data_IF_591643971653
#
_entry.id   IF_591643971653
#
_cell.length_a   1.000
_cell.length_b   1.000
_cell.length_c   1.000
_cell.angle_alpha   90.00
_cell.angle_beta   90.00
_cell.angle_gamma   90.00
#
_symmetry.space_group_name_H-M   'P 1'
#
loop_
_entity.id
_entity.type
_entity.pdbx_description
1 polymer ?
#
# COMPACT_ATOMS: atom_id res chain seq x y z
N UNK A 1 -19.46 -5.75 -2.09
CA UNK A 1 -19.13 -5.33 -0.57
C UNK A 1 -18.42 -3.82 -1.02
N UNK A 2 -18.85 -3.02 -0.16
CA UNK A 2 -18.20 -1.61 -1.27
C UNK A 2 -16.82 -0.90 0.41
N UNK A 3 -15.99 -0.49 -0.26
CA UNK A 3 -15.08 0.07 0.67
C UNK A 3 -16.03 1.58 1.84
N UNK A 4 -16.78 1.14 2.65
CA UNK A 4 -17.50 1.71 3.66
C UNK A 4 -16.49 2.80 4.88
N UNK A 5 -15.36 2.55 5.19
CA UNK A 5 -14.48 3.24 6.29
C UNK A 5 -13.82 3.14 6.29
N UNK A 6 -12.53 3.91 6.76
CA UNK A 6 -11.29 3.51 6.69
C UNK A 6 -10.95 4.44 8.14
N UNK A 7 -10.50 3.59 9.24
CA UNK A 7 -10.03 4.21 10.47
C UNK A 7 -8.28 4.28 10.76
N UNK A 8 -7.68 4.96 11.62
CA UNK A 8 -6.54 4.79 11.90
C UNK A 8 -6.66 4.27 13.29
N UNK A 9 -6.02 2.70 13.92
CA UNK A 9 -5.65 2.04 14.77
C UNK A 9 -4.54 2.85 15.63
N UNK A 10 -4.16 2.82 16.83
CA UNK A 10 -3.20 3.21 17.31
C UNK A 10 -2.47 1.62 18.16
N UNK A 11 -1.46 1.26 18.32
CA UNK A 11 -0.79 0.52 18.95
C UNK A 11 -1.42 -0.07 20.18
N UNK A 12 -2.03 0.73 21.34
CA UNK A 12 -2.61 0.53 22.45
C UNK A 12 -4.07 -0.64 22.24
N UNK A 13 -4.48 -0.40 20.90
CA UNK A 13 -5.95 -0.56 20.84
C UNK A 13 -5.88 -2.12 19.87
N UNK A 14 -4.31 -2.76 19.81
CA UNK A 14 -4.65 -3.88 19.43
C UNK A 14 -4.06 -5.19 20.39
N UNK A 15 -4.08 -4.97 21.81
CA UNK A 15 -4.28 -5.84 22.48
C UNK A 15 -5.63 -6.80 22.89
N UNK A 16 -6.46 -6.07 22.73
CA UNK A 16 -7.75 -7.36 22.04
C UNK A 16 -8.59 -7.51 20.98
N UNK A 17 -7.36 -7.40 19.79
CA UNK A 17 -7.82 -7.40 18.71
C UNK A 17 -7.61 -9.05 18.21
N UNK A 18 -8.60 -9.80 17.73
CA UNK A 18 -8.80 -11.10 17.57
C UNK A 18 -9.22 -10.96 15.97
N UNK A 19 -8.21 -12.07 15.20
CA UNK A 19 -8.28 -12.00 13.88
C UNK A 19 -9.15 -13.63 13.48
N UNK A 20 -10.02 -13.74 13.00
CA UNK A 20 -10.64 -15.32 12.22
C UNK A 20 -9.61 -15.53 11.26
N UNK A 21 -8.91 -14.62 10.83
CA UNK A 21 -7.78 -14.78 9.68
C UNK A 21 -6.79 -14.07 9.74
N UNK A 22 -5.56 -14.62 9.46
CA UNK A 22 -4.17 -13.48 9.55
C UNK A 22 -3.41 -13.81 8.22
N UNK A 23 -3.24 -13.00 7.37
CA UNK A 23 -2.54 -13.12 6.03
C UNK A 23 -1.39 -12.38 6.07
N UNK A 24 -0.06 -12.93 5.47
CA UNK A 24 1.03 -12.14 5.56
C UNK A 24 1.65 -13.17 3.59
N UNK A 25 2.65 -12.16 3.65
CA UNK A 25 3.86 -12.75 2.81
C UNK A 25 5.01 -13.10 3.29
N UNK A 26 5.53 -14.29 2.66
CA UNK A 26 7.07 -14.29 2.82
C UNK A 26 8.08 -13.50 2.41
N UNK A 27 9.00 -12.95 3.33
CA UNK A 27 9.81 -12.04 2.49
C UNK A 27 11.15 -11.99 3.26
N UNK A 28 12.40 -11.35 2.45
CA UNK A 28 13.76 -11.96 2.89
C UNK A 28 14.32 -10.90 3.82
N UNK A 29 13.57 -9.74 4.41
CA UNK A 29 13.97 -8.82 5.41
C UNK A 29 13.80 -9.08 6.22
N UNK A 30 14.65 -8.48 7.27
CA UNK A 30 14.41 -9.08 8.58
C UNK A 30 13.60 -8.57 9.43
N UNK A 31 12.22 -7.63 8.51
CA UNK A 31 11.27 -7.05 9.23
C UNK A 31 10.12 -7.99 9.05
N UNK A 32 10.21 -8.86 8.17
CA UNK A 32 9.00 -9.74 7.78
C UNK A 32 7.93 -10.54 8.68
N UNK A 33 8.57 -10.67 9.58
CA UNK A 33 7.92 -11.35 10.78
C UNK A 33 7.65 -10.78 12.07
N UNK A 34 7.74 -9.26 11.66
CA UNK A 34 7.21 -8.04 12.94
C UNK A 34 5.63 -8.66 13.52
N UNK A 35 4.91 -8.31 12.37
CA UNK A 35 3.55 -8.73 12.51
C UNK A 35 3.00 -10.26 12.75
N UNK A 36 3.51 -11.08 11.74
CA UNK A 36 3.22 -12.60 12.58
C UNK A 36 3.68 -12.73 14.14
N UNK A 37 4.81 -12.12 14.85
CA UNK A 37 4.73 -11.96 16.20
C UNK A 37 4.02 -11.10 17.07
N UNK A 38 3.05 -10.26 16.75
CA UNK A 38 2.27 -10.44 17.43
C UNK A 38 0.62 -11.06 17.20
N UNK A 39 0.92 -12.09 16.73
CA UNK A 39 0.00 -13.01 17.10
C UNK A 39 0.32 -14.12 17.21
N UNK A 40 1.51 -14.30 18.05
CA UNK A 40 1.91 -15.76 18.56
C UNK A 40 1.04 -15.87 19.94
N UNK A 41 0.36 -17.45 19.67
CA UNK A 41 -0.08 -17.89 20.58
C UNK A 41 -1.91 -17.53 20.45
N UNK A 42 -2.11 -16.74 19.71
CA UNK A 42 -3.34 -15.74 19.06
C UNK A 42 -3.86 -17.04 18.01
N UNK A 43 -5.37 -17.98 18.80
CA UNK A 43 -6.14 -18.59 17.59
C UNK A 43 -6.64 -18.25 16.37
N UNK A 44 -5.97 -18.55 15.34
CA UNK A 44 -6.77 -17.76 14.31
C UNK A 44 -6.42 -18.73 12.81
N UNK A 45 -6.78 -19.23 11.63
CA UNK A 45 -6.34 -19.32 10.43
C UNK A 45 -5.04 -18.39 10.03
N UNK A 46 -3.87 -18.75 9.36
CA UNK A 46 -2.37 -18.22 9.72
C UNK A 46 -2.23 -18.69 8.03
N UNK A 47 -2.19 -17.89 7.34
CA UNK A 47 -1.71 -18.32 5.29
C UNK A 47 -0.62 -16.88 5.34
N UNK A 48 0.22 -17.47 4.73
CA UNK A 48 1.38 -17.50 4.27
C UNK A 48 1.14 -17.34 2.55
N UNK A 49 1.72 -16.31 1.69
CA UNK A 49 1.83 -16.13 0.55
C UNK A 49 2.98 -15.75 0.35
N UNK A 50 3.41 -16.79 -0.76
CA UNK A 50 5.16 -17.01 -0.88
C UNK A 50 4.85 -16.67 -2.65
N UNK A 51 6.09 -15.99 -2.81
CA UNK A 51 6.26 -15.47 -4.71
C UNK A 51 7.43 -16.98 -4.71
N UNK A 52 7.23 -17.04 -6.24
CA UNK A 52 7.99 -18.20 -6.61
C UNK A 52 9.61 -17.39 -6.75
N UNK A 53 9.59 -16.16 -7.08
CA UNK A 53 10.59 -15.60 -7.42
C UNK A 53 11.20 -14.63 -6.88
N UNK A 54 10.92 -15.42 -4.86
CA UNK A 54 11.52 -14.96 -3.61
C UNK A 54 12.77 -14.73 -3.79
N UNK A 55 13.69 -13.38 -3.37
CA UNK A 55 15.05 -13.52 -3.32
C UNK A 55 15.46 -14.70 -1.96
N UNK A 56 16.17 -15.80 -2.32
CA UNK A 56 16.42 -16.29 -1.19
C UNK A 56 17.57 -15.71 -0.30
N UNK A 57 17.70 -14.89 0.45
CA UNK A 57 18.92 -14.10 1.02
C UNK A 57 18.46 -13.53 1.81
N UNK A 58 19.38 -13.21 2.71
CA UNK A 58 19.51 -12.46 4.21
C UNK A 58 18.40 -13.46 5.00
N UNK A 59 17.14 -13.07 5.52
CA UNK A 59 16.69 -13.36 6.87
C UNK A 59 15.47 -14.19 6.07
N UNK A 60 15.23 -14.69 5.09
CA UNK A 60 14.37 -15.76 3.89
C UNK A 60 14.48 -16.94 5.16
N UNK A 61 15.19 -17.66 5.40
CA UNK A 61 15.10 -18.80 6.01
C UNK A 61 15.07 -18.90 6.95
N UNK A 62 15.06 -17.68 7.70
CA UNK A 62 15.03 -17.73 9.19
C UNK A 62 13.13 -17.13 9.08
N UNK A 63 13.08 -16.20 8.34
CA UNK A 63 11.59 -16.08 8.35
C UNK A 63 10.79 -16.98 7.93
N UNK A 64 10.79 -18.05 6.69
CA UNK A 64 10.33 -19.32 6.42
C UNK A 64 10.10 -20.16 7.52
N UNK A 65 11.16 -20.46 8.56
CA UNK A 65 10.71 -21.48 9.40
C UNK A 65 10.65 -20.87 10.52
N UNK A 66 10.75 -19.69 10.72
CA UNK A 66 9.24 -18.54 11.60
C UNK A 66 7.91 -19.21 11.95
N UNK A 67 7.71 -19.07 10.34
CA UNK A 67 6.25 -19.08 9.78
C UNK A 67 5.58 -20.23 10.22
N UNK A 68 6.69 -21.63 9.46
CA UNK A 68 6.27 -22.90 9.57
C UNK A 68 6.55 -23.22 11.27
N UNK A 69 7.05 -23.00 12.07
CA UNK A 69 7.09 -23.17 13.41
C UNK A 69 5.68 -22.61 14.16
N UNK A 70 5.14 -21.48 13.40
CA UNK A 70 3.91 -20.87 13.85
C UNK A 70 2.36 -21.35 13.08
N UNK A 71 2.54 -22.49 12.35
CA UNK A 71 1.86 -23.34 12.35
C UNK A 71 0.88 -22.55 10.33
N UNK A 72 1.89 -21.72 9.79
CA UNK A 72 1.03 -20.85 8.67
C UNK A 72 0.74 -21.76 7.56
N UNK A 73 -0.06 -21.69 6.93
CA UNK A 73 -0.58 -22.70 5.40
C UNK A 73 0.21 -21.71 4.42
N UNK A 74 0.97 -22.24 3.64
CA UNK A 74 1.92 -21.60 2.64
C UNK A 74 0.82 -21.84 0.95
N UNK A 75 0.69 -20.78 0.08
CA UNK A 75 0.17 -20.47 -0.73
C UNK A 75 0.81 -20.07 -1.68
N UNK A 76 1.07 -20.66 -2.47
CA UNK A 76 1.44 -19.39 -4.03
C UNK A 76 1.01 -18.43 -4.68
N UNK A 77 1.81 -17.03 -4.75
CA UNK A 77 0.84 -16.00 -4.76
C UNK A 77 0.75 -15.84 -6.59
N UNK A 78 1.41 -16.53 -7.32
CA UNK A 78 1.10 -16.36 -9.07
C UNK A 78 -0.30 -17.68 -8.95
N UNK A 79 -0.43 -18.11 -8.17
CA UNK A 79 -1.96 -18.81 -8.50
C UNK A 79 -3.14 -18.33 -8.02
N UNK A 80 -3.19 -16.72 -7.40
CA UNK A 80 -3.78 -15.78 -7.16
C UNK A 80 -4.78 -16.23 -6.12
N UNK A 81 -5.92 -15.94 -5.87
CA UNK A 81 -6.49 -16.23 -4.50
C UNK A 81 -7.86 -16.73 -4.36
N UNK A 82 -7.89 -17.65 -5.26
CA UNK A 82 -9.48 -18.65 -5.52
C UNK A 82 -9.39 -19.54 -4.23
N UNK A 83 -8.28 -19.82 -3.34
CA UNK A 83 -7.72 -20.15 -1.81
C UNK A 83 -8.97 -19.41 -0.80
N UNK A 84 -8.67 -17.88 -1.28
CA UNK A 84 -9.52 -17.19 -0.38
C UNK A 84 -11.40 -17.52 -0.08
N UNK A 85 -11.96 -17.92 -1.49
CA UNK A 85 -13.42 -18.22 -1.60
C UNK A 85 -13.32 -19.80 -0.50
N UNK A 86 -12.23 -20.35 -0.59
CA UNK A 86 -12.53 -21.66 0.05
C UNK A 86 -12.80 -21.79 2.16
N UNK A 87 -11.40 -20.40 1.80
CA UNK A 87 -11.29 -20.40 3.00
C UNK A 87 -12.26 -19.25 3.93
N UNK A 88 -12.90 -18.69 3.31
CA UNK A 88 -14.04 -17.36 3.60
C UNK A 88 -15.48 -18.42 3.59
N UNK A 89 -15.76 -19.28 3.11
CA UNK A 89 -17.09 -20.49 2.84
C UNK A 89 -17.07 -20.79 4.77
N UNK A 90 -15.62 -21.47 5.03
CA UNK A 90 -15.42 -22.18 6.05
C UNK A 90 -15.89 -21.40 7.29
N UNK A 91 -15.11 -20.25 7.18
CA UNK A 91 -15.72 -19.13 8.48
C UNK A 91 -17.29 -18.85 8.15
N UNK A 92 -17.98 -19.42 9.20
CA UNK A 92 -19.17 -19.27 9.46
C UNK A 92 -19.34 -18.38 10.28
N UNK A 93 -19.34 -17.15 10.08
CA UNK A 93 -19.44 -15.55 10.63
C UNK A 93 -20.40 -14.67 9.83
N UNK A 94 -21.28 -13.79 10.42
CA UNK A 94 -21.17 -12.71 9.19
C UNK A 94 -20.48 -11.48 9.55
N UNK A 95 -19.69 -11.13 10.76
CA UNK A 95 -18.95 -10.45 11.01
C UNK A 95 -17.60 -10.85 10.89
N UNK A 96 -16.45 -10.82 10.09
CA UNK A 96 -15.29 -11.52 9.86
C UNK A 96 -13.90 -10.43 10.38
N UNK A 97 -12.87 -11.02 11.10
CA UNK A 97 -11.95 -9.95 11.20
C UNK A 97 -10.76 -10.69 10.86
N UNK A 98 -9.93 -9.62 9.49
CA UNK A 98 -8.94 -10.33 9.08
C UNK A 98 -7.94 -9.47 9.31
N UNK A 99 -6.95 -9.98 9.68
CA UNK A 99 -5.65 -9.17 9.72
C UNK A 99 -4.54 -9.45 8.75
N UNK A 100 -4.09 -8.79 7.53
CA UNK A 100 -3.35 -8.49 6.31
C UNK A 100 -1.89 -7.83 6.98
N UNK A 101 -0.80 -8.51 6.82
CA UNK A 101 0.52 -7.71 6.76
C UNK A 101 1.07 -7.60 5.31
N UNK A 102 1.01 -6.60 5.02
CA UNK A 102 1.56 -5.70 3.83
C UNK A 102 2.54 -5.28 4.01
N UNK A 103 3.44 -5.85 4.87
CA UNK A 103 5.17 -5.64 4.51
C UNK A 103 6.19 -5.71 3.62
N UNK A 104 5.73 -7.06 3.04
CA UNK A 104 6.55 -7.28 2.36
C UNK A 104 5.58 -7.68 0.74
N UNK A 105 4.30 -7.52 0.55
CA UNK A 105 3.60 -7.48 -0.50
C UNK A 105 4.28 -6.28 -1.20
N UNK A 106 4.32 -6.45 -2.76
CA UNK A 106 4.30 -5.81 -3.44
C UNK A 106 2.79 -5.43 -4.03
N UNK A 107 3.03 -3.77 -4.61
CA UNK A 107 1.62 -3.04 -4.81
C UNK A 107 0.99 -3.38 -5.33
N UNK A 108 1.02 -4.58 -6.50
CA UNK A 108 -0.07 -4.98 -7.36
C UNK A 108 -0.43 -6.18 -6.49
N UNK A 109 0.25 -7.05 -5.78
CA UNK A 109 -0.80 -8.08 -4.56
C UNK A 109 -1.70 -7.81 -4.06
N UNK A 110 -0.97 -6.49 -3.35
CA UNK A 110 -2.06 -5.66 -1.58
C UNK A 110 -3.42 -5.01 -2.79
N UNK A 111 -3.16 -4.53 -3.71
CA UNK A 111 -4.44 -4.21 -4.64
C UNK A 111 -5.30 -5.21 -4.92
N UNK A 112 -4.74 -6.19 -5.55
CA UNK A 112 -5.16 -7.58 -6.04
C UNK A 112 -6.61 -8.13 -4.85
N UNK A 113 -5.44 -7.84 -3.47
CA UNK A 113 -6.57 -8.57 -2.69
C UNK A 113 -7.39 -7.48 -2.57
N UNK A 114 -6.92 -6.18 -2.24
CA UNK A 114 -8.25 -5.17 -1.95
C UNK A 114 -9.61 -5.49 -3.01
N UNK A 115 -9.51 -5.40 -3.90
CA UNK A 115 -10.27 -5.71 -5.09
C UNK A 115 -11.01 -7.01 -5.00
N UNK A 116 -10.62 -7.82 -4.16
CA UNK A 116 -10.52 -9.26 -3.82
C UNK A 116 -11.60 -8.78 -2.98
N UNK A 117 -11.02 -8.00 -1.67
CA UNK A 117 -12.35 -7.85 -0.37
C UNK A 117 -13.76 -6.97 -1.01
N UNK A 118 -13.71 -5.87 -1.92
CA UNK A 118 -14.12 -5.22 -2.67
C UNK A 118 -15.45 -6.17 -3.64
N UNK A 119 -14.92 -7.56 -4.11
CA UNK A 119 -16.30 -7.86 -4.90
C UNK A 119 -17.27 -8.68 -3.94
N UNK A 120 -18.67 -8.24 -4.62
CA UNK A 120 -19.85 -8.56 -4.57
C UNK A 120 -20.09 -10.18 -3.79
N UNK A 121 -18.91 -11.19 -4.16
CA UNK A 121 -19.37 -12.42 -3.25
C UNK A 121 -18.90 -12.75 -1.77
N UNK A 122 -19.07 -11.94 -0.64
CA UNK A 122 -19.15 -11.97 0.20
C UNK A 122 -20.77 -11.63 1.01
N UNK A 123 -21.69 -12.07 -0.27
CA UNK A 123 -22.72 -11.47 0.53
C UNK A 123 -23.58 -11.33 1.99
N UNK A 124 -23.79 -10.27 2.21
CA UNK A 124 -24.14 -10.25 3.32
C UNK A 124 -23.57 -10.29 4.85
N UNK A 125 -22.18 -10.13 4.50
CA UNK A 125 -20.93 -10.32 5.20
C UNK A 125 -20.54 -8.96 5.51
N UNK A 126 -19.96 -8.72 6.44
CA UNK A 126 -19.27 -7.84 6.87
C UNK A 126 -17.48 -8.27 7.32
N UNK A 127 -16.54 -7.64 7.11
CA UNK A 127 -14.94 -7.55 6.78
C UNK A 127 -14.81 -6.53 7.49
N UNK A 128 -14.17 -6.62 8.61
CA UNK A 128 -13.02 -5.57 9.23
C UNK A 128 -11.56 -6.47 8.64
N UNK A 129 -11.00 -5.61 7.80
CA UNK A 129 -9.58 -5.73 7.33
C UNK A 129 -8.70 -4.95 7.89
N UNK A 130 -8.21 -5.42 8.62
CA UNK A 130 -7.40 -4.18 9.67
C UNK A 130 -5.56 -4.82 8.76
N UNK A 131 -5.07 -3.58 8.01
CA UNK A 131 -4.01 -3.80 6.98
C UNK A 131 -2.96 -3.16 8.39
N UNK A 132 -2.01 -4.20 8.29
CA UNK A 132 -0.88 -3.80 9.12
C UNK A 132 0.66 -3.70 8.02
N UNK A 133 1.31 -2.65 8.58
CA UNK A 133 2.76 -2.16 7.42
C UNK A 133 3.83 -1.68 8.53
N UNK A 134 4.60 -2.59 8.54
CA UNK A 134 6.39 -2.28 9.66
C UNK A 134 6.83 -1.42 8.51
N UNK A 135 7.36 -0.61 8.78
CA UNK A 135 8.24 0.54 8.43
C UNK A 135 9.27 0.21 8.35
N UNK A 136 10.33 0.49 7.65
CA UNK A 136 11.78 0.11 7.29
C UNK A 136 12.50 1.01 7.81
N UNK A 137 13.66 0.71 9.15
CA UNK A 137 14.57 1.94 8.92
C UNK A 137 14.92 2.35 8.03
N UNK A 138 16.14 3.77 8.17
CA UNK A 138 16.78 4.23 6.72
C UNK A 138 18.03 3.61 6.14
N UNK A 139 17.75 3.22 4.94
CA UNK A 139 18.79 2.71 4.38
C UNK A 139 19.78 3.84 3.86
N UNK A 140 20.40 4.26 3.23
CA UNK A 140 21.51 5.38 2.35
C UNK A 140 20.76 4.62 1.14
N UNK A 141 20.06 5.51 0.30
CA UNK A 141 20.45 5.20 -1.05
C UNK A 141 21.20 5.64 -1.94
N UNK A 142 22.29 4.91 -2.92
CA UNK A 142 23.02 5.22 -3.83
C UNK A 142 22.30 5.21 -4.96
N UNK A 143 23.02 5.98 -5.96
CA UNK A 143 22.61 6.26 -6.73
C UNK A 143 21.22 6.79 -7.49
N UNK A 144 21.63 7.01 -8.96
CA UNK A 144 20.00 7.37 -9.55
C UNK A 144 18.97 6.17 -9.62
N UNK A 145 17.77 6.44 -9.61
CA UNK A 145 16.52 5.04 -10.45
C UNK A 145 16.05 6.16 -11.83
N UNK A 146 15.99 5.61 -12.53
CA UNK A 146 15.30 5.94 -13.25
C UNK A 146 14.31 4.77 -13.48
N UNK A 147 12.74 5.75 -14.35
CA UNK A 147 11.78 5.39 -14.02
C UNK A 147 11.70 4.80 -15.92
N UNK A 148 11.32 3.10 -16.04
CA UNK A 148 11.61 2.62 -17.40
C UNK A 148 9.75 3.25 -17.81
N UNK A 149 8.72 2.94 -16.81
CA UNK A 149 7.93 3.68 -17.68
C UNK A 149 6.52 3.17 -16.70
N UNK A 150 5.14 4.02 -16.70
CA UNK A 150 4.39 3.65 -15.78
C UNK A 150 3.36 2.54 -16.28
N UNK A 151 2.85 1.75 -14.81
CA UNK A 151 1.96 0.33 -14.87
C UNK A 151 0.77 0.90 -14.05
N UNK A 152 -0.28 0.57 -15.17
CA UNK A 152 -1.46 1.04 -14.36
C UNK A 152 -1.56 -0.77 -13.61
N UNK A 153 -2.56 -0.39 -12.69
CA UNK A 153 -2.90 -1.13 -11.78
C UNK A 153 -4.22 -1.88 -12.58
N UNK A 154 -4.88 -1.20 -13.49
CA UNK A 154 -5.98 -1.97 -13.97
C UNK A 154 -5.39 -2.57 -15.68
N UNK A 155 -6.09 -3.56 -16.24
CA UNK A 155 -5.87 -5.03 -16.83
C UNK A 155 -5.90 -4.13 -18.43
N UNK A 156 -7.11 -2.51 -18.37
CA UNK A 156 -7.30 -2.28 -19.46
C UNK A 156 -6.93 -0.83 -19.28
N UNK A 157 -5.91 -0.17 -20.18
CA UNK A 157 -5.09 1.21 -19.64
C UNK A 157 -7.29 2.29 -20.18
N UNK A 158 -7.08 2.54 -19.41
CA UNK A 158 -8.38 3.65 -18.93
C UNK A 158 -8.00 4.36 -20.00
N UNK A 159 -8.91 4.76 -20.87
CA UNK A 159 -8.56 6.08 -22.22
C UNK A 159 -9.13 7.06 -20.90
N UNK A 160 -8.45 7.65 -20.92
CA UNK A 160 -8.06 9.13 -20.87
C UNK A 160 -9.10 10.02 -21.61
N UNK A 161 -10.06 10.27 -21.57
CA UNK A 161 -10.90 11.22 -22.30
C UNK A 161 -9.81 12.59 -22.94
N UNK A 162 -9.87 11.89 -24.38
CA UNK A 162 -8.45 13.32 -24.83
C UNK A 162 -9.32 14.50 -25.03
N UNK A 163 -9.99 14.67 -24.17
CA UNK A 163 -10.13 16.08 -24.31
C UNK A 163 -10.06 16.87 -23.18
N UNK A 164 -10.06 15.71 -21.82
CA UNK A 164 -9.80 16.78 -20.67
C UNK A 164 -8.25 17.41 -20.11
N UNK A 165 -8.41 18.37 -19.37
CA UNK A 165 -6.96 18.65 -19.04
C UNK A 165 -6.54 17.53 -18.10
N UNK A 166 -5.51 17.43 -17.38
CA UNK A 166 -4.71 16.24 -16.50
C UNK A 166 -4.56 16.32 -15.32
N UNK A 167 -4.62 16.30 -14.03
CA UNK A 167 -3.92 16.19 -13.27
C UNK A 167 -3.41 15.83 -12.46
N UNK A 168 -1.95 15.74 -12.00
CA UNK A 168 -1.58 14.91 -11.62
C UNK A 168 -1.09 14.71 -10.06
N UNK A 169 -1.38 13.46 -9.30
CA UNK A 169 -1.13 13.79 -8.07
C UNK A 169 -0.02 12.59 -7.44
N UNK A 170 1.10 13.02 -7.36
CA UNK A 170 2.20 12.33 -7.30
C UNK A 170 2.80 12.40 -5.48
N UNK A 171 2.97 11.15 -4.70
CA UNK A 171 3.59 11.07 -4.14
C UNK A 171 5.28 11.20 -4.21
N UNK A 172 5.78 11.66 -2.82
CA UNK A 172 7.28 12.11 -3.22
C UNK A 172 8.37 11.13 -2.68
N UNK A 173 9.26 10.58 -3.07
CA UNK A 173 10.48 9.95 -1.96
C UNK A 173 11.50 10.28 -2.48
N UNK A 174 12.49 9.72 -1.83
CA UNK A 174 13.68 10.53 -1.31
C UNK A 174 14.76 9.80 -2.65
N UNK A 175 14.08 9.07 -3.60
CA UNK A 175 15.16 8.66 -4.88
C UNK A 175 15.38 10.02 -6.00
N UNK A 176 16.76 10.65 -6.09
CA UNK A 176 16.58 11.79 -7.19
C UNK A 176 15.83 11.12 -8.72
N UNK A 177 15.35 12.09 -9.16
CA UNK A 177 14.79 12.30 -10.51
C UNK A 177 13.66 11.52 -10.66
N UNK A 178 13.14 10.55 -9.70
CA UNK A 178 12.39 9.88 -9.85
C UNK A 178 10.63 10.70 -10.09
N UNK A 179 10.27 11.74 -9.24
CA UNK A 179 9.14 12.64 -9.37
C UNK A 179 9.79 13.34 -10.42
N UNK A 180 10.85 13.86 -11.16
CA UNK A 180 10.54 14.43 -12.26
C UNK A 180 10.80 13.61 -13.56
N UNK A 181 11.03 12.54 -13.48
CA UNK A 181 10.46 11.61 -14.80
C UNK A 181 9.66 10.82 -15.34
N UNK A 182 8.61 10.83 -13.85
CA UNK A 182 7.11 10.67 -13.83
C UNK A 182 6.28 11.90 -14.09
N UNK A 183 6.31 13.14 -13.74
CA UNK A 183 6.23 14.43 -14.50
C UNK A 183 6.05 14.84 -15.77
N UNK A 184 7.36 14.04 -15.82
CA UNK A 184 7.95 14.25 -17.92
C UNK A 184 6.63 13.37 -18.36
N UNK A 185 7.11 12.19 -17.50
CA UNK A 185 6.08 11.28 -18.23
C UNK A 185 4.56 11.35 -18.61
N UNK A 186 4.00 11.86 -17.65
CA UNK A 186 2.68 12.33 -17.53
C UNK A 186 2.27 13.61 -18.01
N UNK A 187 3.29 14.49 -18.05
CA UNK A 187 3.34 15.49 -18.95
C UNK A 187 1.76 16.37 -18.32
N UNK A 188 1.41 16.97 -17.38
CA UNK A 188 -0.01 16.95 -16.40
C UNK A 188 -0.27 18.59 -16.67
N UNK A 189 -1.21 19.15 -16.60
CA UNK A 189 -1.77 20.68 -16.61
C UNK A 189 -1.55 21.21 -15.47
N UNK A 190 -1.95 20.58 -14.60
CA UNK A 190 -1.98 20.63 -12.82
C UNK A 190 -0.99 19.80 -11.94
N UNK A 191 -0.57 19.95 -11.07
CA UNK A 191 0.11 18.77 -10.11
C UNK A 191 0.06 19.18 -8.70
N UNK A 192 0.33 17.84 -8.05
CA UNK A 192 -0.40 18.48 -6.78
C UNK A 192 1.18 16.57 -5.96
N UNK A 193 2.16 17.75 -5.00
CA UNK A 193 2.76 16.61 -4.34
C UNK A 193 2.47 16.50 -3.01
N UNK A 194 2.94 15.26 -2.59
CA UNK A 194 2.50 14.79 -1.47
C UNK A 194 3.75 14.91 -0.90
N UNK A 195 3.88 14.13 0.10
CA UNK A 195 5.33 14.22 1.09
C UNK A 195 4.99 14.14 2.56
N UNK A 196 5.83 12.69 3.04
CA UNK A 196 5.55 12.67 4.55
C UNK A 196 6.40 13.57 5.39
N UNK A 197 5.12 14.27 6.48
CA UNK A 197 5.84 15.18 7.16
C UNK A 197 4.92 15.05 8.45
N UNK A 198 4.79 14.70 9.76
CA UNK A 198 6.51 14.04 10.06
C UNK A 198 6.66 12.50 9.88
N UNK A 199 7.70 12.23 9.25
CA UNK A 199 8.31 11.30 8.66
C UNK A 199 8.63 10.48 9.91
N UNK A 200 9.43 9.49 9.31
CA UNK A 200 9.52 8.14 10.44
C UNK A 200 11.30 8.37 10.94
N UNK A 201 12.04 9.00 10.22
CA UNK A 201 12.94 9.61 10.50
C UNK A 201 12.97 11.14 9.87
N UNK A 202 13.44 11.86 11.31
CA UNK A 202 13.81 13.64 10.52
C UNK A 202 14.06 14.05 9.23
N UNK A 203 15.41 13.01 8.80
CA UNK A 203 16.47 13.81 8.25
C UNK A 203 15.55 13.18 6.46
N UNK A 204 14.79 12.45 6.44
CA UNK A 204 14.09 12.21 5.57
C UNK A 204 13.04 12.90 4.34
N UNK A 205 12.46 14.07 5.60
CA UNK A 205 12.16 15.44 4.93
C UNK A 205 13.14 16.37 4.06
N UNK A 206 13.84 16.23 4.60
CA UNK A 206 15.24 17.02 3.89
C UNK A 206 15.93 16.36 2.88
N UNK A 207 15.67 15.10 2.90
CA UNK A 207 16.50 14.62 1.59
C UNK A 207 15.32 14.09 0.64
N UNK A 208 13.87 14.27 0.68
CA UNK A 208 13.31 14.24 -0.41
C UNK A 208 13.07 15.83 -0.62
N UNK A 209 13.46 16.88 -0.03
CA UNK A 209 12.97 18.15 -0.40
C UNK A 209 14.30 18.58 -1.50
N UNK A 210 15.74 17.99 -1.17
CA UNK A 210 17.10 18.12 -1.31
C UNK A 210 17.03 17.64 -2.81
N UNK A 211 16.20 16.36 -3.44
CA UNK A 211 16.34 15.33 -4.22
C UNK A 211 15.20 15.76 -5.28
N UNK A 212 14.37 16.28 -4.99
CA UNK A 212 13.17 17.20 -5.92
C UNK A 212 12.53 18.39 -5.92
N UNK A 213 14.04 19.33 -5.52
CA UNK A 213 13.65 20.70 -5.22
C UNK A 213 13.46 21.19 -6.79
N UNK A 214 14.02 20.58 -7.93
CA UNK A 214 13.14 21.39 -9.27
C UNK A 214 11.99 21.36 -9.16
N UNK A 215 11.23 20.20 -8.60
CA UNK A 215 9.46 20.04 -9.29
C UNK A 215 9.12 20.83 -8.01
N UNK A 216 9.49 20.75 -6.86
CA UNK A 216 8.75 21.40 -5.59
C UNK A 216 9.14 22.57 -6.01
N UNK A 217 10.00 23.75 -6.40
CA UNK A 217 10.09 25.29 -6.69
C UNK A 217 9.11 25.37 -7.91
N UNK A 218 9.00 24.86 -8.65
CA UNK A 218 7.84 24.68 -9.63
C UNK A 218 6.56 24.97 -9.18
N UNK A 219 6.02 23.82 -8.25
CA UNK A 219 5.22 23.36 -7.83
C UNK A 219 4.95 24.70 -6.96
N UNK A 220 3.24 25.18 -7.17
CA UNK A 220 2.67 26.17 -5.93
C UNK A 220 2.44 25.65 -4.46
N UNK A 221 2.79 26.63 -3.54
CA UNK A 221 3.05 26.11 -2.07
C UNK A 221 1.48 25.55 -1.61
N UNK A 222 0.42 25.63 -2.18
CA UNK A 222 -0.79 24.64 -1.87
C UNK A 222 -1.12 23.50 -2.36
N UNK A 223 0.06 23.38 -3.60
CA UNK A 223 -0.23 21.95 -4.14
C UNK A 223 0.84 21.13 -3.41
N UNK A 224 1.92 21.54 -2.41
CA UNK A 224 2.71 21.00 -1.89
C UNK A 224 2.29 20.18 -0.12
N UNK A 225 1.87 18.90 -0.29
CA UNK A 225 0.85 19.07 0.58
C UNK A 225 1.19 17.93 1.40
N UNK A 226 1.79 18.36 2.92
CA UNK A 226 2.24 17.38 3.72
C UNK A 226 1.22 16.12 4.26
N UNK A 227 1.24 14.95 5.12
CA UNK A 227 0.57 14.20 5.44
C UNK A 227 1.66 13.10 6.34
N UNK A 228 0.98 13.38 7.67
CA UNK A 228 1.52 12.47 8.70
C UNK A 228 1.44 10.67 8.13
N UNK A 229 2.81 10.45 8.25
CA UNK A 229 3.23 8.77 7.67
C UNK A 229 2.79 7.48 8.36
N UNK A 230 2.13 7.75 9.58
CA UNK A 230 1.74 6.67 10.62
C UNK A 230 0.13 7.00 10.61
N UNK A 231 -0.22 8.09 9.92
CA UNK A 231 -2.08 8.28 9.88
C UNK A 231 -2.55 7.94 8.55
N UNK A 232 -2.90 7.11 8.18
CA UNK A 232 -3.32 6.36 6.84
C UNK A 232 -4.92 7.14 6.68
N UNK A 233 -5.69 7.18 7.63
CA UNK A 233 -6.74 7.67 7.49
C UNK A 233 -7.07 9.06 7.01
N UNK A 234 -6.03 10.27 7.28
CA UNK A 234 -5.61 11.28 7.44
C UNK A 234 -4.87 11.69 5.82
N UNK A 235 -4.18 10.31 5.27
CA UNK A 235 -3.68 10.70 4.29
C UNK A 235 -5.02 10.11 3.14
N UNK A 236 -5.77 9.35 3.73
CA UNK A 236 -7.34 8.90 2.72
C UNK A 236 -8.39 10.58 2.46
N UNK A 237 -8.69 11.34 3.85
CA UNK A 237 -9.20 12.72 3.75
C UNK A 237 -8.82 13.49 2.70
N UNK A 238 -7.14 13.22 3.14
CA UNK A 238 -6.58 14.53 2.36
C UNK A 238 -6.71 14.01 0.44
N UNK A 239 -6.18 13.05 0.03
CA UNK A 239 -6.47 12.84 -1.09
C UNK A 239 -8.23 12.89 -1.59
N UNK A 240 -8.66 12.58 -1.02
CA UNK A 240 -10.29 12.80 -1.11
C UNK A 240 -10.60 14.17 -1.31
N UNK A 241 -9.56 14.61 -0.35
CA UNK A 241 -10.42 16.56 -0.23
C UNK A 241 -9.15 17.35 -1.42
N UNK A 242 -8.50 16.83 -2.13
CA UNK A 242 -7.77 16.99 -3.36
C UNK A 242 -8.37 16.59 -4.58
N UNK A 243 -9.20 15.36 -4.69
CA UNK A 243 -9.54 14.77 -5.50
C UNK A 243 -11.01 14.91 -6.09
N UNK A 244 -12.06 15.26 -5.59
CA UNK A 244 -13.19 15.45 -5.11
C UNK A 244 -13.43 17.25 -6.33
N UNK A 245 -13.03 17.92 -5.43
CA UNK A 245 -13.25 19.05 -6.32
C UNK A 245 -12.53 18.99 -8.01
N UNK A 246 -11.57 18.30 -8.56
CA UNK A 246 -11.26 17.98 -9.67
C UNK A 246 -11.46 17.13 -10.66
N UNK A 247 -12.38 16.36 -10.47
CA UNK A 247 -13.01 15.40 -10.87
C UNK A 247 -13.82 15.43 -12.40
N UNK A 248 -14.65 16.68 -12.05
CA UNK A 248 -15.02 16.67 -13.41
C UNK A 248 -14.37 17.75 -14.39
N UNK A 249 -13.33 18.84 -14.01
CA UNK A 249 -12.67 19.76 -15.18
C UNK A 249 -11.10 18.56 -15.78
N UNK A 250 -10.94 17.24 -14.58
CA UNK A 250 -9.40 17.26 -14.70
C UNK A 250 -9.42 15.73 -15.10
N UNK A 251 -8.61 14.77 -15.60
CA UNK A 251 -8.34 13.13 -16.19
C UNK A 251 -7.53 13.41 -14.82
N UNK A 252 -7.91 12.68 -13.60
CA UNK A 252 -7.13 12.45 -12.37
C UNK A 252 -6.25 10.94 -13.05
N UNK A 253 -4.50 11.28 -12.70
CA UNK A 253 -3.94 10.63 -12.22
C UNK A 253 -2.81 10.49 -11.39
N UNK A 254 -3.27 9.27 -10.00
CA UNK A 254 -2.93 8.78 -9.19
C UNK A 254 -1.15 7.95 -8.86
N UNK A 255 -0.31 8.60 -9.11
CA UNK A 255 0.82 8.07 -8.84
C UNK A 255 1.11 7.66 -7.80
N UNK A 256 1.76 6.17 -7.52
CA UNK A 256 1.91 5.54 -6.06
C UNK A 256 3.05 5.87 -6.14
N UNK A 257 3.98 6.74 -5.88
CA UNK A 257 5.84 6.68 -5.64
C UNK A 257 5.64 7.17 -3.84
N UNK A 258 6.85 7.02 -3.27
CA UNK A 258 6.99 7.42 -2.12
C UNK A 258 7.18 6.31 -0.97
N UNK A 259 6.91 6.69 0.24
CA UNK A 259 6.36 6.05 1.44
C UNK A 259 5.10 4.62 1.06
N UNK A 260 5.14 3.29 1.14
CA UNK A 260 4.19 2.30 0.99
C UNK A 260 2.53 2.91 1.40
N UNK A 261 2.84 3.09 2.55
CA UNK A 261 1.73 3.75 3.40
C UNK A 261 0.60 4.48 2.26
N UNK A 262 1.49 5.27 1.60
CA UNK A 262 1.01 6.28 0.57
C UNK A 262 0.03 5.54 -0.65
N UNK A 263 1.34 5.08 -1.05
CA UNK A 263 0.84 3.53 -2.33
C UNK A 263 -0.45 2.80 -2.16
N UNK A 264 -0.60 1.92 -0.61
CA UNK A 264 -2.04 1.82 -0.11
C UNK A 264 -2.65 1.92 0.26
N UNK A 265 -2.63 3.78 0.71
CA UNK A 265 -4.10 4.46 0.96
C UNK A 265 -4.43 5.07 -0.21
N UNK A 266 -3.37 4.89 -1.54
CA UNK A 266 -3.70 5.66 -3.08
C UNK A 266 -4.93 4.30 -3.74
N UNK A 267 -4.45 3.22 -3.38
CA UNK A 267 -5.28 2.25 -4.10
C UNK A 267 -6.39 1.71 -3.55
N UNK A 268 -6.63 2.30 -1.94
CA UNK A 268 -8.39 2.42 -1.33
C UNK A 268 -8.85 3.74 -2.05
N UNK A 269 -8.13 5.20 -2.77
CA UNK A 269 -8.75 6.26 -2.92
C UNK A 269 -9.51 5.52 -4.16
N UNK A 270 -8.72 4.92 -4.90
CA UNK A 270 -9.15 4.38 -6.16
C UNK A 270 -10.39 2.77 -6.45
N UNK A 271 -10.39 2.41 -5.06
CA UNK A 271 -11.39 1.46 -5.01
C UNK A 271 -12.88 2.53 -4.81
N UNK A 272 -12.89 3.51 -4.08
CA UNK A 272 -13.88 4.17 -4.15
C UNK A 272 -14.13 5.08 -5.40
N UNK A 273 -13.24 5.06 -6.28
CA UNK A 273 -13.22 6.35 -7.42
C UNK A 273 -12.70 5.24 -8.20
N UNK A 274 -13.15 4.57 -8.95
CA UNK A 274 -12.45 3.85 -9.93
C UNK A 274 -12.69 4.50 -11.09
N UNK A 275 -12.79 5.57 -11.41
CA UNK A 275 -12.83 6.70 -12.28
C UNK A 275 -11.01 7.33 -12.51
N UNK A 276 -10.42 6.87 -11.62
CA UNK A 276 -9.15 7.71 -11.29
C UNK A 276 -8.09 6.75 -11.87
N UNK A 277 -7.65 7.17 -12.88
CA UNK A 277 -6.06 6.50 -13.10
C UNK A 277 -4.87 6.17 -11.88
N UNK A 278 -4.94 5.16 -11.63
CA UNK A 278 -3.43 4.71 -10.50
C UNK A 278 -2.48 4.02 -11.32
N UNK A 279 -1.19 4.47 -11.12
CA UNK A 279 -0.47 3.83 -11.80
C UNK A 279 1.08 3.63 -10.73
N UNK A 280 1.87 2.86 -10.65
CA UNK A 280 2.70 2.91 -9.80
C UNK A 280 3.95 2.74 -11.06
N UNK A 281 5.38 3.49 -10.81
CA UNK A 281 6.52 3.39 -11.60
C UNK A 281 7.08 1.82 -11.44
N UNK A 282 8.33 1.92 -12.67
CA UNK A 282 8.55 0.31 -12.47
C UNK A 282 10.08 0.94 -12.64
N UNK A 283 10.72 0.40 -12.27
CA UNK A 283 12.24 0.24 -12.12
C UNK A 283 13.01 -0.42 -12.78
N UNK A 284 14.49 -0.26 -13.34
CA UNK A 284 15.53 -0.86 -13.26
C UNK A 284 15.78 -2.18 -12.20
N UNK A 285 15.70 -3.51 -12.52
CA UNK A 285 15.95 -4.22 -11.11
C UNK A 285 17.40 -3.54 -10.63
N UNK A 286 17.13 -3.58 -8.92
CA UNK A 286 18.63 -3.08 -8.28
C UNK A 286 18.55 -4.59 -7.08
N UNK A 287 19.77 -4.65 -6.80
CA UNK A 287 20.25 -5.12 -5.85
C UNK A 287 19.24 -5.66 -4.77
N UNK A 288 18.81 -6.58 -4.16
CA UNK A 288 18.00 -6.56 -2.99
C UNK A 288 18.79 -5.87 -1.28
N UNK A 289 18.71 -5.71 -0.61
CA UNK A 289 18.83 -5.30 0.52
C UNK A 289 17.69 -5.68 1.69
N UNK A 290 18.76 -5.86 2.61
CA UNK A 290 17.97 -5.99 4.25
C UNK A 290 17.68 -4.73 4.52
N UNK A 291 16.33 -5.09 5.28
CA UNK A 291 15.66 -4.14 6.06
C UNK A 291 15.23 -4.23 7.28
N UNK A 292 15.55 -3.70 8.51
CA UNK A 292 15.68 -3.33 9.55
C UNK A 292 13.78 -3.11 10.04
N UNK A 293 13.22 -3.62 10.82
CA UNK A 293 11.47 -3.02 11.29
C UNK A 293 11.95 -1.45 12.15
N UNK A 294 11.78 -0.49 11.76
CA UNK A 294 11.41 0.41 12.61
C UNK A 294 9.84 0.79 13.40
N UNK A 295 9.78 0.96 14.85
CA UNK A 295 9.09 1.28 15.33
C UNK A 295 7.38 0.35 15.37
N UNK A 296 6.41 0.46 16.02
CA UNK A 296 5.39 -0.17 15.99
C UNK A 296 4.74 -0.25 14.22
N UNK A 297 4.15 -1.39 14.09
CA UNK A 297 3.52 -1.18 12.72
C UNK A 297 2.24 -0.07 12.55
N UNK A 298 2.31 0.70 11.81
CA UNK A 298 1.14 1.11 11.39
C UNK A 298 -0.14 0.52 10.83
N UNK A 299 -1.33 0.69 11.66
CA UNK A 299 -2.36 -0.09 11.17
C UNK A 299 -3.95 0.77 10.62
N UNK A 300 -4.23 0.00 9.75
CA UNK A 300 -5.58 0.57 9.02
C UNK A 300 -6.50 -0.46 9.47
N UNK A 301 -8.14 -0.04 9.60
CA UNK A 301 -9.04 -0.44 9.95
C UNK A 301 -9.68 -0.55 8.58
N UNK A 302 -9.85 -1.21 7.82
CA UNK A 302 -10.96 -0.98 6.54
C UNK A 302 -12.06 -1.82 6.70
N UNK A 303 -13.44 -1.07 6.62
CA UNK A 303 -14.82 -2.24 6.72
C UNK A 303 -15.36 -2.07 5.19
N UNK A 304 -15.46 -3.14 5.18
CA UNK A 304 -15.96 -3.29 3.65
C UNK A 304 -17.75 -4.64 4.01
N UNK A 305 -18.62 -3.76 3.34
CA UNK A 305 -20.05 -3.95 3.78
C UNK A 305 -20.79 -4.41 2.41
N UNK A 306 -21.39 -5.31 2.79
CA UNK A 306 -22.62 -5.55 1.77
C UNK A 306 -23.37 -4.13 1.35
N UNK A 307 -23.88 -3.95 0.19
CA UNK A 307 -24.98 -2.96 -0.04
C UNK A 307 -26.05 -3.39 0.37
N UNK A 308 -26.63 -2.57 1.48
CA UNK A 308 -28.35 -2.87 1.47
C UNK A 308 -29.39 -2.70 0.88
#
# INVERSE_FOLDING_TARGET
MELSSIKHIEPDQLSDYQADLFITCLGFESRSTQVARLFEGRSCQKIVLENEKLIREFSYHENRNYLESQHFEFFPLEAGFPFLDQVFRSLKKDDIQVALDCTNMSPRWYYELFKWFDRKHLEDRRVHLRVFYTMAAYVRQTGTRKVKKLISFLKEDVKSAASRKTALILGLGQEKQVAESIFQLVNPDLLFLYYADPPVEKHFVKKVFENNHNLINQTPIRNLIAYPIRNGQTIYQSLINTILPLRNEYSIVLVTHGPKIFSLVSMLVHLGYPDISIFYPRFKKQSPSDRLPKDEPVVLDILFEGEE
#
